data_IF_551405526719
#
_entry.id   IF_551405526719
#
_cell.length_a   1.000
_cell.length_b   1.000
_cell.length_c   1.000
_cell.angle_alpha   90.00
_cell.angle_beta   90.00
_cell.angle_gamma   90.00
#
_symmetry.space_group_name_H-M   'P 1'
#
loop_
_entity.id
_entity.type
_entity.pdbx_description
1 polymer ?
#
# COMPACT_ATOMS: atom_id res chain seq x y z
N UNK A 1 7.72 29.56 6.74
CA UNK A 1 7.25 28.85 6.18
C UNK A 1 8.04 27.70 5.98
N UNK A 2 7.03 26.78 7.16
CA UNK A 2 7.85 25.16 7.49
C UNK A 2 6.58 24.31 7.74
N UNK A 3 5.84 24.71 8.27
CA UNK A 3 5.52 24.36 9.67
C UNK A 3 4.07 23.86 8.34
N UNK A 4 3.09 24.53 7.35
CA UNK A 4 2.30 23.48 6.49
C UNK A 4 2.74 22.48 5.76
N UNK A 5 4.04 22.23 5.13
CA UNK A 5 4.45 21.11 4.83
C UNK A 5 4.81 20.27 6.16
N UNK A 6 5.08 20.51 6.73
CA UNK A 6 5.43 19.06 7.75
C UNK A 6 4.14 18.74 7.94
N UNK A 7 2.89 19.53 8.23
CA UNK A 7 1.79 18.87 8.77
C UNK A 7 1.43 18.19 7.49
N UNK A 8 1.67 18.07 5.84
CA UNK A 8 1.13 17.56 4.89
C UNK A 8 1.81 16.08 5.09
N UNK A 9 2.95 16.04 5.17
CA UNK A 9 4.11 14.96 5.05
C UNK A 9 3.41 14.15 6.16
N UNK A 10 2.75 14.56 7.47
CA UNK A 10 2.74 13.42 8.41
C UNK A 10 1.23 12.74 8.17
N UNK A 11 0.49 13.58 7.57
CA UNK A 11 -1.56 13.59 6.76
C UNK A 11 -0.96 12.18 5.73
N UNK A 12 0.17 12.58 4.76
CA UNK A 12 0.11 11.65 3.86
C UNK A 12 0.88 9.95 4.64
N UNK A 13 1.52 10.23 5.50
CA UNK A 13 2.04 9.09 6.37
C UNK A 13 1.09 8.28 6.62
N UNK A 14 0.17 8.83 7.71
CA UNK A 14 -1.44 8.80 8.06
C UNK A 14 -2.41 7.60 6.91
N UNK A 15 -2.59 8.30 6.09
CA UNK A 15 -3.39 8.05 4.81
C UNK A 15 -2.29 7.09 4.19
N UNK A 16 -1.20 6.43 4.37
CA UNK A 16 -0.53 5.30 3.71
C UNK A 16 -1.10 4.29 4.91
N UNK A 17 -0.73 4.64 5.62
CA UNK A 17 -0.81 3.47 6.80
C UNK A 17 -2.07 2.79 6.76
N UNK A 18 -3.26 3.84 6.52
CA UNK A 18 -4.86 3.23 6.20
C UNK A 18 -5.15 2.87 5.23
N UNK A 19 -4.68 2.85 3.99
CA UNK A 19 -4.46 2.11 2.59
C UNK A 19 -3.38 1.34 2.72
N UNK A 20 -3.15 0.76 3.52
CA UNK A 20 -2.19 -0.14 3.92
C UNK A 20 -2.35 -1.16 4.71
N UNK A 21 -3.59 -1.06 5.56
CA UNK A 21 -4.21 -1.86 6.14
C UNK A 21 -5.73 -2.05 5.91
N UNK A 22 -6.34 -1.31 4.87
CA UNK A 22 -7.27 -1.84 4.09
C UNK A 22 -6.91 -2.62 2.85
N UNK A 23 -5.60 -2.55 2.35
CA UNK A 23 -4.99 -3.76 0.93
C UNK A 23 -5.24 -5.12 1.92
N UNK A 24 -4.68 -5.05 3.01
CA UNK A 24 -4.26 -6.21 3.98
C UNK A 24 -5.26 -6.66 4.29
N UNK A 25 -6.38 -6.43 4.64
CA UNK A 25 -7.73 -6.35 5.16
C UNK A 25 -8.47 -7.43 3.82
N UNK A 26 -8.15 -6.67 2.79
CA UNK A 26 -8.46 -6.97 0.99
C UNK A 26 -8.16 -8.26 0.78
N UNK A 27 -7.04 -8.84 1.02
CA UNK A 27 -5.91 -9.72 0.99
C UNK A 27 -6.24 -10.90 1.56
N UNK A 28 -6.74 -10.50 2.96
CA UNK A 28 -7.31 -11.68 3.98
C UNK A 28 -8.69 -12.27 3.63
N UNK A 29 -9.58 -11.08 2.89
CA UNK A 29 -10.73 -11.46 2.44
C UNK A 29 -10.60 -12.47 1.48
N UNK A 30 -9.48 -12.07 0.98
CA UNK A 30 -9.59 -12.93 -0.33
C UNK A 30 -8.81 -13.74 -0.01
N UNK A 31 -7.55 -14.11 0.32
CA UNK A 31 -7.44 -15.50 0.96
C UNK A 31 -8.21 -16.49 1.61
N UNK A 32 -8.97 -16.15 2.42
CA UNK A 32 -10.47 -16.98 3.24
C UNK A 32 -10.98 -17.38 2.15
N UNK A 33 -11.57 -16.31 0.92
CA UNK A 33 -12.51 -16.63 0.11
C UNK A 33 -12.23 -18.15 -0.51
N UNK A 34 -10.61 -17.91 -0.91
CA UNK A 34 -10.33 -19.10 -1.68
C UNK A 34 -9.59 -20.23 -1.01
N UNK A 35 -9.14 -20.15 0.37
CA UNK A 35 -9.54 -21.43 1.38
C UNK A 35 -11.14 -21.86 1.55
N UNK A 36 -11.85 -21.19 1.37
CA UNK A 36 -13.32 -21.94 1.07
C UNK A 36 -13.41 -22.62 -0.18
N UNK A 37 -13.18 -22.22 -1.20
CA UNK A 37 -13.83 -22.71 -2.38
C UNK A 37 -13.04 -23.51 -2.90
N UNK A 38 -11.42 -23.45 -2.49
CA UNK A 38 -10.59 -24.56 -3.20
C UNK A 38 -10.88 -26.16 -2.83
N UNK A 39 -11.65 -26.69 -1.98
CA UNK A 39 -12.16 -27.86 -1.62
C UNK A 39 -13.25 -28.24 -2.55
N UNK A 40 -14.40 -27.58 -3.06
CA UNK A 40 -15.30 -27.52 -4.05
C UNK A 40 -14.61 -27.32 -5.20
N UNK A 41 -13.72 -26.71 -5.54
CA UNK A 41 -13.52 -26.21 -6.99
C UNK A 41 -13.12 -27.57 -7.87
N UNK A 42 -12.90 -28.55 -7.18
CA UNK A 42 -13.19 -30.05 -8.24
C UNK A 42 -14.09 -30.07 -8.51
N UNK A 43 -15.43 -29.79 -7.74
CA UNK A 43 -16.75 -30.33 -8.09
C UNK A 43 -17.23 -29.38 -9.21
N UNK A 44 -16.46 -28.53 -9.40
CA UNK A 44 -17.21 -26.61 -10.10
C UNK A 44 -17.02 -27.38 -11.82
N UNK A 45 -17.99 -27.81 -12.33
CA UNK A 45 -18.16 -27.97 -13.74
C UNK A 45 -17.65 -26.71 -14.67
N UNK A 46 -16.66 -26.97 -15.79
CA UNK A 46 -16.31 -25.87 -17.05
C UNK A 46 -16.69 -24.18 -16.90
N UNK A 47 -17.45 -23.95 -17.14
CA UNK A 47 -17.63 -22.32 -16.94
C UNK A 47 -17.60 -21.70 -15.40
N UNK A 48 -18.56 -22.29 -14.48
CA UNK A 48 -17.86 -21.96 -13.13
C UNK A 48 -16.57 -21.63 -12.73
N UNK A 49 -16.21 -22.86 -13.19
CA UNK A 49 -14.38 -22.74 -12.93
C UNK A 49 -13.82 -21.95 -13.50
N UNK A 50 -14.20 -21.30 -14.74
CA UNK A 50 -13.50 -20.74 -15.71
C UNK A 50 -13.42 -19.08 -14.91
N UNK A 51 -15.17 -18.63 -14.50
CA UNK A 51 -15.12 -17.57 -14.12
C UNK A 51 -14.80 -17.40 -12.86
N UNK A 52 -14.13 -18.07 -12.02
CA UNK A 52 -13.90 -17.83 -10.76
C UNK A 52 -12.08 -17.88 -11.19
N UNK A 53 -11.59 -18.39 -11.89
CA UNK A 53 -10.36 -18.35 -12.08
C UNK A 53 -9.77 -17.08 -13.11
N UNK A 54 -10.69 -16.24 -13.71
CA UNK A 54 -10.77 -15.58 -14.24
C UNK A 54 -10.69 -14.26 -12.92
N UNK A 55 -12.02 -14.11 -12.46
CA UNK A 55 -12.07 -13.11 -10.74
C UNK A 55 -10.63 -13.47 -10.41
N UNK A 56 -10.12 -14.49 -9.99
CA UNK A 56 -9.20 -14.44 -9.26
C UNK A 56 -7.77 -13.65 -9.62
N UNK A 57 -7.40 -14.30 -11.14
CA UNK A 57 -6.52 -13.63 -11.53
C UNK A 57 -6.58 -12.04 -11.91
N UNK A 58 -7.95 -11.48 -11.77
CA UNK A 58 -8.25 -10.02 -11.57
C UNK A 58 -7.97 -9.49 -10.11
N UNK A 59 -8.91 -10.05 -9.20
CA UNK A 59 -8.33 -9.42 -7.65
C UNK A 59 -6.84 -9.65 -6.98
N UNK A 60 -5.92 -10.79 -7.65
CA UNK A 60 -4.29 -10.66 -7.45
C UNK A 60 -3.39 -9.66 -8.27
N UNK A 61 -4.33 -9.41 -9.60
CA UNK A 61 -3.70 -8.48 -10.14
C UNK A 61 -4.06 -7.33 -9.51
N UNK A 62 -4.90 -6.70 -8.55
CA UNK A 62 -5.37 -5.36 -8.22
C UNK A 62 -4.51 -5.15 -6.77
N UNK A 63 -4.18 -6.77 -6.51
CA UNK A 63 -4.36 -6.56 -4.81
C UNK A 63 -2.19 -6.20 -5.24
N UNK A 64 -1.67 -7.32 -6.31
CA UNK A 64 -0.36 -6.54 -6.57
C UNK A 64 0.22 -5.22 -7.21
N UNK A 65 -0.72 -4.45 -7.85
CA UNK A 65 -1.00 -2.89 -8.27
C UNK A 65 -0.64 -2.12 -7.01
N UNK A 66 -1.87 -2.70 -6.35
CA UNK A 66 -1.77 -1.95 -4.93
C UNK A 66 -0.58 -1.52 -3.87
N UNK A 67 -0.18 -2.98 -3.61
CA UNK A 67 1.40 -3.22 -3.30
C UNK A 67 2.32 -2.58 -3.98
N UNK A 68 2.65 -2.30 -5.28
CA UNK A 68 3.59 -1.26 -5.74
C UNK A 68 3.18 -0.35 -5.54
N UNK A 69 1.92 0.05 -6.03
CA UNK A 69 1.96 1.99 -5.62
C UNK A 69 2.08 2.00 -4.32
N UNK A 70 1.83 1.52 -3.19
CA UNK A 70 2.01 1.62 -1.89
C UNK A 70 3.40 1.93 -1.83
N UNK A 71 4.55 0.99 -2.62
CA UNK A 71 5.47 0.89 -1.99
C UNK A 71 6.39 2.19 -3.14
N UNK A 72 5.85 2.52 -3.83
CA UNK A 72 6.58 4.05 -4.84
C UNK A 72 6.11 5.08 -3.69
N UNK A 73 5.14 4.55 -3.41
CA UNK A 73 4.68 6.32 -2.37
C UNK A 73 5.31 5.92 -0.85
N UNK A 74 5.82 4.82 -0.58
CA UNK A 74 6.77 4.85 0.53
C UNK A 74 8.03 5.65 0.79
N UNK A 75 8.33 4.93 -0.64
CA UNK A 75 10.14 5.52 -1.34
C UNK A 75 9.73 7.35 -1.17
N UNK A 76 8.88 7.45 -1.95
CA UNK A 76 8.48 9.28 -1.88
C UNK A 76 8.66 10.33 -0.62
N UNK A 77 7.86 9.68 0.05
CA UNK A 77 7.36 10.03 1.02
C UNK A 77 8.57 10.01 2.18
N UNK A 78 9.56 8.70 2.05
CA UNK A 78 10.98 8.53 2.85
C UNK A 78 11.73 9.69 2.43
N UNK A 79 12.16 9.80 1.20
CA UNK A 79 13.30 10.54 0.22
C UNK A 79 12.46 12.37 0.56
N UNK A 80 11.70 12.52 0.85
CA UNK A 80 11.25 14.05 1.06
C UNK A 80 11.33 14.52 2.69
N UNK A 81 11.14 13.09 3.56
CA UNK A 81 11.43 13.40 5.42
C UNK A 81 13.33 13.47 5.54
N UNK A 82 13.66 12.81 4.41
CA UNK A 82 14.93 12.91 4.83
C UNK A 82 15.86 14.01 4.27
N UNK A 83 15.33 14.60 3.20
CA UNK A 83 15.74 16.36 3.03
C UNK A 83 15.26 16.91 3.76
N UNK A 84 14.21 17.20 4.41
CA UNK A 84 13.81 18.09 5.25
C UNK A 84 14.92 17.37 7.00
N UNK A 85 15.32 16.68 7.28
CA UNK A 85 16.48 16.50 8.08
C UNK A 85 17.85 16.38 7.86
N UNK A 86 18.06 16.80 6.48
CA UNK A 86 19.26 17.05 6.20
C UNK A 86 19.32 18.94 6.32
N UNK A 87 18.15 19.67 5.78
CA UNK A 87 18.00 21.09 5.29
C UNK A 87 17.72 21.43 7.31
N UNK A 88 17.48 20.30 8.27
CA UNK A 88 17.48 21.46 9.65
C UNK A 88 18.67 21.28 10.38
N UNK A 89 19.50 20.19 10.04
CA UNK A 89 20.80 19.92 10.27
C UNK A 89 22.07 21.34 9.40
N UNK A 90 21.56 21.63 8.62
CA UNK A 90 22.67 22.69 8.03
C UNK A 90 22.17 24.27 8.56
N UNK A 91 20.93 24.63 8.48
CA UNK A 91 20.11 25.53 9.20
C UNK A 91 20.65 25.50 10.87
N UNK A 92 20.83 24.82 11.40
CA UNK A 92 21.27 24.66 12.73
C UNK A 92 22.98 25.08 13.01
N UNK A 93 23.69 24.19 11.60
CA UNK A 93 25.23 24.65 11.85
C UNK A 93 25.33 26.05 11.15
N UNK A 94 24.51 27.07 10.39
CA UNK A 94 24.69 28.31 10.24
C UNK A 94 24.16 29.16 10.95
N UNK A 95 23.60 28.86 12.14
CA UNK A 95 22.83 29.63 13.62
C UNK A 95 23.96 29.62 14.37
N UNK A 96 24.77 28.45 14.57
CA UNK A 96 25.80 28.15 15.69
C UNK A 96 27.25 28.67 15.39
N UNK A 97 27.36 29.34 13.88
CA UNK A 97 28.69 30.18 13.57
C UNK A 97 28.29 31.13 13.23
#
# INVERSE_FOLDING_TARGET
MGDGFRGDTRSMIDAMDAIIAASNKVRQSLDKLEEEIQPTLSEWEGGSKLAYLDAQAIWDGAAKRLQTFLTTAAQAVGSVAEIYQQQDLQVQRTFQG
#
